data_IF_585927343247
#
_entry.id   IF_585927343247
#
_cell.length_a   1.000
_cell.length_b   1.000
_cell.length_c   1.000
_cell.angle_alpha   90.00
_cell.angle_beta   90.00
_cell.angle_gamma   90.00
#
_symmetry.space_group_name_H-M   'P 1'
#
loop_
_entity.id
_entity.type
_entity.pdbx_description
1 polymer ?
#
# COMPACT_ATOMS: atom_id res chain seq x y z
N UNK A 1 4.62 36.73 3.82
CA UNK A 1 4.36 35.45 2.93
C UNK A 1 3.55 34.61 3.67
N UNK A 2 2.15 34.45 2.38
CA UNK A 2 0.87 33.91 2.65
C UNK A 2 1.43 32.29 2.61
N UNK A 3 0.79 31.56 3.62
CA UNK A 3 1.22 30.43 3.41
C UNK A 3 0.02 29.65 2.62
N UNK A 4 0.30 29.28 1.41
CA UNK A 4 0.07 28.52 0.46
C UNK A 4 -0.63 27.28 1.23
N UNK A 5 -2.50 27.00 0.95
CA UNK A 5 -3.22 26.00 1.09
C UNK A 5 -2.81 24.61 0.69
N UNK A 6 -2.16 23.55 1.24
CA UNK A 6 -1.52 22.28 0.82
C UNK A 6 -2.97 21.56 0.22
N UNK A 7 -2.94 20.70 -0.79
CA UNK A 7 -3.54 20.08 -1.74
C UNK A 7 -3.81 18.50 -0.79
N UNK A 8 -5.07 17.85 -1.11
CA UNK A 8 -5.37 16.89 -0.21
C UNK A 8 -4.15 15.67 -0.68
N UNK A 9 -3.65 15.36 -1.95
CA UNK A 9 -2.69 15.24 -2.32
C UNK A 9 -1.17 15.21 -1.34
N UNK A 10 -0.66 16.39 -1.08
CA UNK A 10 0.09 16.67 -0.57
C UNK A 10 0.42 16.54 0.82
N UNK A 11 -0.94 17.03 1.18
CA UNK A 11 -1.16 16.18 2.89
C UNK A 11 -1.07 14.68 3.10
N UNK A 12 -1.40 13.79 1.79
CA UNK A 12 -1.57 12.41 2.08
C UNK A 12 0.07 12.09 1.77
N UNK A 13 0.98 12.33 0.65
CA UNK A 13 2.17 12.22 0.56
C UNK A 13 3.10 12.43 1.96
N UNK A 14 2.75 13.60 2.60
CA UNK A 14 3.75 13.86 4.10
C UNK A 14 3.31 12.88 4.75
N UNK A 15 1.84 12.53 4.90
CA UNK A 15 1.42 11.86 5.55
C UNK A 15 2.19 10.01 6.27
N UNK A 16 2.12 9.66 4.28
CA UNK A 16 2.74 8.69 4.46
C UNK A 16 4.34 8.56 4.74
N UNK A 17 5.21 9.35 4.29
CA UNK A 17 6.73 9.56 4.31
C UNK A 17 6.98 9.47 5.42
N UNK A 18 6.21 10.77 6.53
CA UNK A 18 6.78 10.33 8.18
C UNK A 18 6.23 9.56 8.98
N UNK A 19 5.24 8.43 8.48
CA UNK A 19 5.06 7.22 8.86
C UNK A 19 5.94 5.89 8.63
N UNK A 20 6.34 5.65 7.36
CA UNK A 20 7.56 5.11 6.52
C UNK A 20 8.71 5.20 7.50
N UNK A 21 9.15 6.28 7.86
CA UNK A 21 10.46 6.65 8.29
C UNK A 21 10.08 6.11 9.53
N UNK A 22 9.28 6.56 10.35
CA UNK A 22 9.25 6.40 11.43
C UNK A 22 8.57 4.70 11.68
N UNK A 23 9.07 3.78 10.96
CA UNK A 23 8.37 2.29 10.39
C UNK A 23 7.38 1.82 11.12
N UNK A 24 5.97 2.97 11.32
CA UNK A 24 4.55 2.68 10.94
C UNK A 24 3.78 2.04 10.31
N UNK A 25 4.24 1.40 9.24
CA UNK A 25 3.73 0.88 8.15
C UNK A 25 3.87 -0.29 8.09
N UNK A 26 3.73 -1.14 7.67
CA UNK A 26 3.60 -2.42 7.06
C UNK A 26 2.79 -2.59 6.08
N UNK A 27 3.42 -3.31 4.99
CA UNK A 27 2.88 -3.94 3.80
C UNK A 27 1.91 -5.28 4.43
N UNK A 28 0.50 -5.39 4.06
CA UNK A 28 -0.87 -6.36 4.07
C UNK A 28 -1.03 -6.44 2.84
N UNK A 29 -1.04 -6.12 1.91
CA UNK A 29 -1.12 -6.80 0.54
C UNK A 29 -0.23 -6.05 -0.43
N UNK A 30 0.03 -7.00 -1.61
CA UNK A 30 0.95 -6.66 -3.06
C UNK A 30 0.45 -7.55 -3.92
N UNK A 31 1.09 -7.06 -5.17
CA UNK A 31 1.09 -8.12 -6.45
C UNK A 31 1.79 -9.39 -6.22
N UNK A 32 1.26 -10.34 -6.75
CA UNK A 32 2.17 -11.62 -6.60
C UNK A 32 3.09 -11.37 -8.08
N UNK A 33 4.82 -11.20 -7.55
CA UNK A 33 5.38 -11.10 -8.76
C UNK A 33 4.96 -12.11 -9.96
N UNK A 34 5.23 -11.04 -11.14
CA UNK A 34 5.10 -11.59 -12.68
C UNK A 34 4.37 -12.52 -13.08
N UNK A 35 3.13 -12.59 -12.67
CA UNK A 35 2.20 -12.97 -13.65
C UNK A 35 1.06 -12.17 -13.59
N UNK A 36 0.18 -11.83 -14.17
CA UNK A 36 -0.81 -11.10 -14.49
C UNK A 36 -2.26 -11.86 -15.06
N UNK A 37 -3.30 -11.81 -14.77
CA UNK A 37 -4.73 -12.60 -14.96
C UNK A 37 -5.43 -11.62 -15.00
N UNK A 38 -6.26 -11.34 -16.76
CA UNK A 38 -6.94 -11.16 -16.92
C UNK A 38 -8.62 -11.65 -17.19
N UNK A 39 -9.35 -11.90 -16.53
CA UNK A 39 -10.57 -12.61 -16.37
C UNK A 39 -11.67 -11.70 -17.21
N UNK A 40 -11.84 -11.43 -18.37
CA UNK A 40 -12.75 -11.21 -19.28
C UNK A 40 -13.85 -12.43 -20.17
N UNK A 41 -14.71 -13.04 -19.89
CA UNK A 41 -15.21 -14.19 -19.92
C UNK A 41 -14.54 -15.59 -20.21
N UNK A 42 -13.37 -15.17 -19.78
CA UNK A 42 -12.36 -16.33 -19.64
C UNK A 42 -11.11 -15.53 -19.10
N UNK A 43 -10.05 -16.41 -18.31
CA UNK A 43 -9.35 -16.21 -17.50
C UNK A 43 -7.94 -16.64 -18.14
N UNK A 44 -7.01 -15.42 -18.70
CA UNK A 44 -5.71 -15.84 -19.08
C UNK A 44 -4.50 -15.31 -18.38
N UNK A 45 -3.92 -16.44 -18.01
CA UNK A 45 -2.62 -15.98 -16.85
C UNK A 45 -1.58 -15.95 -17.79
N UNK A 46 -0.41 -15.14 -17.68
CA UNK A 46 1.14 -15.61 -18.17
C UNK A 46 1.76 -14.31 -18.25
N UNK A 47 2.80 -14.62 -18.09
CA UNK A 47 3.93 -13.67 -18.23
C UNK A 47 3.81 -12.43 -19.87
N UNK A 48 3.83 -10.93 -18.62
CA UNK A 48 3.56 -10.12 -19.39
C UNK A 48 4.33 -9.87 -20.96
N UNK A 49 3.90 -9.41 -22.03
CA UNK A 49 4.27 -9.57 -23.47
C UNK A 49 5.51 -8.25 -23.37
N UNK A 50 6.42 -8.40 -24.37
CA UNK A 50 7.14 -7.27 -24.21
C UNK A 50 6.50 -6.02 -25.14
N UNK A 51 6.67 -4.96 -24.25
CA UNK A 51 6.08 -3.55 -24.16
C UNK A 51 5.22 -3.39 -22.99
N UNK A 52 5.65 -3.96 -22.02
CA UNK A 52 4.68 -3.74 -20.58
C UNK A 52 4.95 -2.97 -19.56
N UNK A 53 3.52 -2.43 -18.91
CA UNK A 53 4.05 -1.48 -17.32
C UNK A 53 4.27 -2.21 -16.60
N UNK A 54 5.48 -2.25 -16.27
CA UNK A 54 5.67 -2.75 -14.59
C UNK A 54 5.04 -1.83 -13.60
N UNK A 55 3.66 -2.66 -12.94
CA UNK A 55 3.09 -2.26 -11.75
C UNK A 55 3.63 -2.56 -10.67
N UNK A 56 3.98 -2.01 -9.71
CA UNK A 56 4.12 -2.21 -8.31
C UNK A 56 2.99 -2.03 -7.72
N UNK A 57 1.97 -2.52 -7.07
CA UNK A 57 0.62 -2.55 -6.11
C UNK A 57 1.37 -2.97 -4.53
N UNK A 58 0.97 -2.04 -3.69
CA UNK A 58 1.07 -2.17 -2.21
C UNK A 58 0.18 -1.28 -1.44
N UNK A 59 -0.82 -1.71 -0.50
CA UNK A 59 -1.17 -1.89 0.46
C UNK A 59 -0.50 -1.48 1.58
N UNK A 60 -0.28 -0.63 2.45
CA UNK A 60 0.29 -0.20 3.82
C UNK A 60 -0.42 0.12 4.56
N UNK A 61 -0.77 -0.77 5.73
CA UNK A 61 -1.27 -0.27 7.36
C UNK A 61 -0.54 0.20 8.23
N UNK A 62 -1.21 1.53 9.14
CA UNK A 62 -0.41 1.49 10.01
C UNK A 62 -0.36 1.00 11.27
N UNK A 63 0.50 0.56 11.83
CA UNK A 63 0.69 0.06 13.62
C UNK A 63 -0.08 1.06 14.51
N UNK A 64 0.25 2.12 14.18
CA UNK A 64 0.25 3.90 14.94
C UNK A 64 -1.35 3.54 14.58
N UNK A 65 -1.98 3.39 13.61
CA UNK A 65 -3.56 4.18 13.68
C UNK A 65 -4.25 2.59 12.78
N UNK A 66 -4.50 1.67 13.26
CA UNK A 66 -4.89 0.64 12.54
C UNK A 66 -5.80 0.71 11.47
N UNK A 67 -6.90 1.74 11.95
CA UNK A 67 -8.06 1.91 10.56
C UNK A 67 -7.06 2.41 9.70
N UNK A 68 -5.99 2.68 9.77
CA UNK A 68 -5.30 4.06 8.12
C UNK A 68 -4.76 3.06 7.66
N UNK A 69 -4.74 3.21 6.06
CA UNK A 69 -4.40 2.67 4.85
C UNK A 69 -3.92 3.46 3.95
N UNK A 70 -3.04 2.87 3.47
CA UNK A 70 -2.09 3.80 2.26
C UNK A 70 -2.21 2.58 1.24
N UNK A 71 -2.90 3.27 0.12
CA UNK A 71 -2.66 2.13 -1.72
C UNK A 71 -1.38 3.07 -2.49
N UNK A 72 -0.59 2.14 -2.66
CA UNK A 72 0.65 2.83 -3.26
C UNK A 72 0.61 1.97 -4.74
N UNK A 73 0.80 2.67 -5.95
CA UNK A 73 0.85 1.78 -6.97
C UNK A 73 1.84 2.74 -8.01
N UNK A 74 2.65 2.00 -8.16
CA UNK A 74 3.95 2.88 -9.30
C UNK A 74 3.66 1.56 -10.61
N UNK A 75 3.88 2.70 -11.85
CA UNK A 75 3.59 2.01 -13.26
C UNK A 75 5.05 2.95 -13.83
N UNK A 76 5.79 1.70 -14.40
CA UNK A 76 6.97 1.85 -15.29
C UNK A 76 6.88 2.01 -16.93
N UNK A 77 6.85 2.75 -17.69
CA UNK A 77 6.80 2.25 -19.06
C UNK A 77 8.29 2.29 -19.51
N UNK A 78 8.44 1.21 -20.28
CA UNK A 78 9.78 1.82 -21.03
C UNK A 78 10.12 2.65 -21.80
N UNK A 79 9.24 3.21 -22.04
CA UNK A 79 9.07 5.00 -22.75
C UNK A 79 9.45 6.00 -21.90
N UNK A 80 9.72 5.78 -20.38
CA UNK A 80 9.80 6.41 -19.50
C UNK A 80 9.43 7.83 -19.08
N UNK A 81 7.44 7.11 -18.92
CA UNK A 81 6.63 7.45 -18.06
C UNK A 81 6.95 7.00 -16.98
N UNK A 82 6.94 7.47 -15.52
CA UNK A 82 6.51 6.90 -14.36
C UNK A 82 5.32 7.93 -14.22
N UNK A 83 4.59 6.75 -13.99
CA UNK A 83 3.04 7.30 -12.74
C UNK A 83 3.22 6.45 -11.45
N UNK A 84 2.89 7.69 -10.35
CA UNK A 84 2.62 7.13 -8.76
C UNK A 84 1.71 8.14 -8.72
N UNK A 85 0.64 6.73 -8.04
CA UNK A 85 -0.18 7.53 -6.98
C UNK A 85 -0.42 6.34 -5.58
N UNK A 86 -0.46 7.41 -4.99
CA UNK A 86 -0.67 7.34 -3.37
C UNK A 86 -2.14 7.95 -2.79
N UNK A 87 -2.69 6.76 -2.47
CA UNK A 87 -4.14 7.61 -1.42
C UNK A 87 -4.45 6.79 -0.29
N UNK A 88 -5.04 7.37 0.73
CA UNK A 88 -5.31 6.96 1.96
C UNK A 88 -6.91 6.64 1.63
N UNK A 89 -6.90 5.84 2.62
CA UNK A 89 -8.40 5.14 2.95
C UNK A 89 -8.55 4.14 3.84
N UNK A 90 -9.50 4.17 4.80
CA UNK A 90 -9.84 3.41 6.13
C UNK A 90 -9.52 1.91 6.02
N UNK A 91 -9.30 1.14 6.84
CA UNK A 91 -9.07 -0.42 6.32
C UNK A 91 -10.78 -0.69 6.35
N UNK A 92 -11.42 -0.40 6.93
CA UNK A 92 -13.21 -1.19 6.74
C UNK A 92 -13.61 -0.90 5.02
N UNK A 93 -12.65 -0.05 3.90
CA UNK A 93 -13.17 -0.29 2.75
C UNK A 93 -11.94 -0.81 2.01
N UNK A 94 -11.46 -1.67 2.32
CA UNK A 94 -10.28 -2.77 1.94
C UNK A 94 -10.58 -3.43 0.74
N UNK A 95 -12.00 -4.34 1.48
CA UNK A 95 -12.64 -4.92 0.36
C UNK A 95 -12.70 -4.51 -0.77
N UNK A 96 -13.30 -2.77 -1.28
CA UNK A 96 -13.42 -2.09 -2.23
C UNK A 96 -12.04 -1.30 -3.04
N UNK A 97 -10.44 -1.50 -2.63
CA UNK A 97 -9.44 -1.23 -2.57
C UNK A 97 -8.57 -2.83 -3.45
N UNK A 98 -8.66 -3.35 -2.74
CA UNK A 98 -8.05 -4.55 -2.85
C UNK A 98 -8.08 -5.50 -4.34
N UNK A 99 -6.84 -5.18 -5.39
CA UNK A 99 -7.19 -5.50 -6.63
C UNK A 99 -6.99 -7.29 -6.36
N UNK A 100 -8.21 -7.85 -7.36
CA UNK A 100 -8.48 -9.26 -7.65
C UNK A 100 -7.11 -10.02 -7.35
N UNK A 101 -6.18 -9.83 -8.02
CA UNK A 101 -4.17 -10.12 -8.10
C UNK A 101 -3.15 -9.71 -7.03
N UNK A 102 -4.22 -8.91 -6.06
CA UNK A 102 -3.42 -8.79 -4.95
C UNK A 102 -3.42 -10.09 -3.78
N UNK A 103 -1.98 -10.32 -3.40
CA UNK A 103 -2.48 -11.29 -2.03
C UNK A 103 -2.42 -10.18 -0.85
N UNK A 104 -3.52 -10.58 0.17
CA UNK A 104 -3.47 -10.12 1.93
C UNK A 104 -2.47 -11.49 2.35
N UNK A 105 -1.62 -10.69 2.89
CA UNK A 105 -1.31 -11.40 4.12
C UNK A 105 -0.64 -10.11 5.44
N UNK A 106 -1.67 -10.34 6.31
CA UNK A 106 -1.07 -9.61 7.90
C UNK A 106 -0.61 -10.52 8.94
N UNK A 107 0.03 -11.35 8.17
CA UNK A 107 0.60 -12.06 9.75
C UNK A 107 1.75 -10.76 10.10
N UNK A 108 2.87 -10.23 8.96
CA UNK A 108 3.78 -9.32 10.13
C UNK A 108 3.10 -8.24 10.68
N UNK A 109 2.24 -7.77 9.86
CA UNK A 109 0.89 -6.87 10.64
C UNK A 109 0.42 -7.39 12.02
N UNK A 110 0.41 -8.73 12.33
CA UNK A 110 -0.48 -9.37 13.75
C UNK A 110 0.79 -9.38 14.31
N UNK A 111 2.00 -9.29 14.23
CA UNK A 111 3.04 -9.69 14.89
C UNK A 111 3.32 -8.10 15.63
N UNK A 112 3.37 -7.35 14.36
CA UNK A 112 4.08 -6.08 15.12
C UNK A 112 2.93 -5.31 16.10
N UNK A 113 1.54 -5.67 15.91
CA UNK A 113 0.57 -5.08 16.85
C UNK A 113 0.60 -6.03 18.00
N UNK A 114 1.29 -7.32 18.30
CA UNK A 114 1.00 -8.12 19.37
C UNK A 114 2.54 -7.36 19.97
N UNK A 115 4.02 -6.86 19.42
CA UNK A 115 5.18 -6.83 19.83
C UNK A 115 4.98 -5.39 20.54
N UNK A 116 4.10 -4.76 20.33
CA UNK A 116 3.60 -2.98 20.78
C UNK A 116 2.67 -3.40 21.63
N UNK A 117 2.09 -4.22 21.85
CA UNK A 117 0.92 -3.89 23.10
C UNK A 117 2.30 -5.03 24.22
N UNK A 118 2.55 -6.28 23.97
CA UNK A 118 3.54 -6.17 24.91
C UNK A 118 4.19 -5.25 25.36
N UNK A 119 4.79 -4.38 24.80
CA UNK A 119 6.00 -3.29 25.14
C UNK A 119 5.01 -2.26 25.92
N UNK A 120 3.83 -1.79 26.13
CA UNK A 120 3.23 -1.07 26.66
C UNK A 120 2.93 -2.11 28.18
N UNK A 121 2.52 -3.01 27.97
CA UNK A 121 2.03 -3.49 29.63
C UNK A 121 3.06 -3.60 29.99
N UNK A 122 4.73 -3.96 29.73
CA UNK A 122 5.92 -4.07 30.10
C UNK A 122 6.21 -2.79 30.80
N UNK A 123 6.06 -1.78 30.12
CA UNK A 123 6.70 -0.20 30.20
C UNK A 123 5.55 0.53 31.35
N UNK A 124 4.75 -0.27 31.77
CA UNK A 124 3.68 -0.17 33.10
C UNK A 124 4.02 -0.69 34.07
N UNK A 125 4.81 -1.62 34.22
CA UNK A 125 6.12 -2.15 35.08
C UNK A 125 6.88 -1.96 35.75
#
# INVERSE_FOLDING_TARGET
MEKRRRTSEEVTNDMFYKREEKGDLVVIAADRDGYWCKCSGRCQCGKPRKNFFAKQTYIYRSIGKPNLCFFQVWNCDEDANSSYTLYRFKYKYLEHVLEPDMALDETEYNAQIRKRKLRKVLAIR
#
